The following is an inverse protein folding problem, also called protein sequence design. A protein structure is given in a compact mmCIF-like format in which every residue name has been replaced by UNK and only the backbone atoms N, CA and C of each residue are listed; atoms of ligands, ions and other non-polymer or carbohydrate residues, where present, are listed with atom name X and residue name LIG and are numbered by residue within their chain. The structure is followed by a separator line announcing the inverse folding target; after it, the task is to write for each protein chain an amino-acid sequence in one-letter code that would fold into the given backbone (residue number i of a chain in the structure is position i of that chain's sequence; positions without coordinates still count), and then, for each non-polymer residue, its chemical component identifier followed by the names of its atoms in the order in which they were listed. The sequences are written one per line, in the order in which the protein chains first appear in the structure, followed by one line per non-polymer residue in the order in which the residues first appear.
data_IF_284147348327
#
_entry.id   IF_284147348327
#
_cell.length_a   1.000
_cell.length_b   1.000
_cell.length_c   1.000
_cell.angle_alpha   90.00
_cell.angle_beta   90.00
_cell.angle_gamma   90.00
#
_symmetry.space_group_name_H-M   'P 1'
#
loop_
_entity.id
_entity.type
_entity.pdbx_description
1 polymer ?
#
# COMPACT_ATOMS: atom_id res chain seq x y z
N UNK A 1 -24.32 18.36 -17.84
CA UNK A 1 -23.17 18.02 -17.30
C UNK A 1 -23.47 17.12 -16.01
N UNK A 2 -22.74 16.18 -16.33
CA UNK A 2 -23.11 14.85 -15.58
C UNK A 2 -22.37 15.15 -14.39
N UNK A 3 -22.85 14.50 -13.18
CA UNK A 3 -22.36 15.17 -11.69
C UNK A 3 -21.17 14.91 -11.59
N UNK A 4 -19.94 14.83 -11.10
CA UNK A 4 -18.52 13.96 -11.03
C UNK A 4 -18.63 12.49 -10.00
N UNK A 5 -19.70 12.81 -9.50
CA UNK A 5 -19.77 11.29 -8.63
C UNK A 5 -19.62 10.02 -9.72
N UNK A 6 -20.70 10.06 -10.91
CA UNK A 6 -20.71 9.13 -11.88
C UNK A 6 -19.56 8.59 -12.26
N UNK A 7 -18.48 9.56 -12.52
CA UNK A 7 -17.36 9.38 -13.11
C UNK A 7 -16.58 8.17 -12.19
N UNK A 8 -16.91 7.95 -10.96
CA UNK A 8 -16.15 7.24 -9.94
C UNK A 8 -17.12 6.03 -9.85
N UNK A 9 -18.46 6.23 -10.08
CA UNK A 9 -19.34 4.94 -10.40
C UNK A 9 -18.99 3.66 -11.53
N UNK A 10 -18.18 3.98 -12.60
CA UNK A 10 -17.95 3.20 -13.15
C UNK A 10 -16.73 2.56 -13.67
N UNK A 11 -15.61 3.33 -12.41
CA UNK A 11 -14.54 2.75 -12.40
C UNK A 11 -14.91 1.43 -10.67
N UNK A 12 -15.56 1.88 -10.18
CA UNK A 12 -16.08 0.90 -9.08
C UNK A 12 -17.08 -0.21 -9.57
N UNK A 13 -17.92 0.37 -10.14
CA UNK A 13 -17.98 -1.16 -10.72
C UNK A 13 -17.50 -2.03 -11.71
N UNK A 14 -16.84 -1.77 -12.25
CA UNK A 14 -15.33 -2.57 -12.64
C UNK A 14 -14.82 -2.69 -11.52
N UNK A 15 -14.18 -2.35 -11.22
CA UNK A 15 -13.31 -3.53 -10.07
C UNK A 15 -14.49 -3.99 -8.86
N UNK A 16 -15.06 -3.51 -8.41
CA UNK A 16 -16.06 -4.21 -7.47
C UNK A 16 -16.81 -5.00 -7.69
N UNK A 17 -17.84 -5.08 -8.74
CA UNK A 17 -18.57 -5.60 -9.79
C UNK A 17 -19.80 -5.08 -8.87
N UNK A 18 -19.96 -3.71 -8.50
CA UNK A 18 -21.36 -3.37 -8.08
C UNK A 18 -21.26 -1.79 -8.11
N UNK A 19 -22.17 -1.36 -8.24
CA UNK A 19 -22.64 0.51 -7.89
C UNK A 19 -23.19 0.81 -7.44
N UNK A 20 -23.50 0.03 -6.17
CA UNK A 20 -23.42 0.81 -4.48
C UNK A 20 -22.92 1.01 -3.92
N UNK A 21 -21.56 1.45 -4.26
CA UNK A 21 -20.77 1.63 -3.40
C UNK A 21 -19.84 2.73 -4.06
N UNK A 22 -19.84 3.99 -3.77
CA UNK A 22 -18.90 5.13 -4.79
C UNK A 22 -17.29 4.99 -3.53
N UNK A 23 -16.50 5.37 -4.17
CA UNK A 23 -14.70 5.67 -3.40
C UNK A 23 -14.39 7.60 -3.35
N UNK A 24 -14.86 7.44 -1.83
CA UNK A 24 -14.83 8.69 -1.27
C UNK A 24 -13.41 9.46 -0.68
N UNK A 25 -12.53 9.04 -0.85
CA UNK A 25 -11.09 9.31 0.16
C UNK A 25 -10.49 10.86 -1.01
N UNK A 26 -9.69 11.70 0.14
CA UNK A 26 -8.48 12.41 -1.06
C UNK A 26 -7.43 11.85 -1.76
N UNK A 27 -7.83 10.87 -1.82
CA UNK A 27 -6.71 9.84 -3.34
C UNK A 27 -7.98 9.50 -4.41
N UNK A 28 -8.93 10.19 -4.24
CA UNK A 28 -10.18 9.65 -5.33
C UNK A 28 -9.59 9.95 -7.00
N UNK A 29 -8.92 11.37 -7.10
CA UNK A 29 -8.61 11.84 -8.29
C UNK A 29 -7.46 10.37 -8.91
N UNK A 30 -6.45 10.67 -7.78
CA UNK A 30 -5.16 9.42 -8.08
C UNK A 30 -5.63 8.60 -8.62
N UNK A 31 -6.80 7.92 -7.75
CA UNK A 31 -7.57 6.15 -8.13
C UNK A 31 -8.38 6.75 -9.40
N UNK A 32 -9.19 7.57 -10.07
CA UNK A 32 -9.60 7.92 -11.36
C UNK A 32 -8.49 7.97 -12.29
N UNK A 33 -7.64 8.64 -12.21
CA UNK A 33 -6.69 8.68 -13.00
C UNK A 33 -5.77 7.09 -13.37
N UNK A 34 -5.44 6.16 -12.36
CA UNK A 34 -5.27 5.16 -12.02
C UNK A 34 -6.00 4.20 -13.08
N UNK A 35 -7.43 4.60 -13.42
CA UNK A 35 -8.41 3.17 -13.51
C UNK A 35 -8.51 3.58 -14.99
N UNK A 36 -8.30 4.88 -15.62
CA UNK A 36 -8.15 5.38 -17.07
C UNK A 36 -7.23 5.28 -17.64
N UNK A 37 -5.51 5.44 -17.04
CA UNK A 37 -4.54 4.70 -17.32
C UNK A 37 -3.75 3.67 -17.60
N UNK A 38 -4.39 3.00 -16.54
CA UNK A 38 -3.55 1.52 -16.50
C UNK A 38 -3.81 0.69 -17.13
N UNK A 39 -4.73 0.43 -18.19
CA UNK A 39 -5.16 -0.05 -19.05
C UNK A 39 -4.22 -0.35 -20.46
N UNK A 40 -3.09 1.31 -20.13
CA UNK A 40 -2.04 1.45 -21.20
C UNK A 40 -0.40 0.75 -20.85
N UNK A 41 -0.57 0.56 -19.50
CA UNK A 41 0.68 0.21 -18.69
C UNK A 41 0.28 -1.64 -18.15
N UNK A 42 -0.69 -2.09 -18.03
CA UNK A 42 -1.04 -3.45 -18.02
C UNK A 42 -2.38 -4.08 -18.34
N UNK A 43 -2.34 -5.22 -18.41
CA UNK A 43 -3.51 -5.90 -18.34
C UNK A 43 -4.52 -6.71 -17.12
N UNK A 44 -5.66 -6.91 -17.63
CA UNK A 44 -6.84 -7.19 -15.82
C UNK A 44 -5.86 -8.47 -15.47
N UNK A 45 -5.55 -9.21 -16.43
CA UNK A 45 -5.21 -10.58 -16.47
C UNK A 45 -3.52 -10.57 -15.34
N UNK A 46 -3.16 -9.70 -15.62
CA UNK A 46 -1.79 -9.44 -14.65
C UNK A 46 -2.14 -9.13 -13.22
N UNK A 47 -2.89 -9.25 -13.18
CA UNK A 47 -4.18 -8.84 -11.65
C UNK A 47 -2.65 -9.44 -10.71
N UNK A 48 -2.45 -8.52 -9.65
CA UNK A 48 -1.57 -9.36 -7.93
C UNK A 48 -2.34 -10.06 -7.61
N UNK A 49 -3.85 -9.99 -7.85
CA UNK A 49 -4.49 -11.09 -6.49
C UNK A 49 -4.40 -12.64 -7.55
N UNK A 50 -4.43 -12.65 -8.58
CA UNK A 50 -4.02 -13.87 -9.62
C UNK A 50 -2.17 -14.36 -9.44
N UNK A 51 -1.24 -13.88 -8.98
CA UNK A 51 -0.31 -14.31 -9.40
C UNK A 51 0.07 -15.56 -8.40
N UNK A 52 0.80 -16.30 -8.51
CA UNK A 52 0.78 -17.98 -7.88
C UNK A 52 2.67 -17.56 -7.22
N UNK A 53 2.04 -17.22 -6.40
CA UNK A 53 3.61 -17.29 -5.44
C UNK A 53 3.70 -18.86 -4.89
N UNK A 54 5.32 -19.00 -4.92
CA UNK A 54 5.78 -20.65 -4.63
C UNK A 54 5.48 -20.78 -2.96
N UNK A 55 4.91 -22.11 -2.40
CA UNK A 55 4.46 -21.96 -1.31
C UNK A 55 5.31 -21.29 0.17
N UNK A 56 6.66 -20.95 -0.12
CA UNK A 56 7.06 -20.10 0.47
C UNK A 56 6.57 -18.69 1.09
N UNK A 57 6.20 -17.78 0.12
CA UNK A 57 5.56 -16.87 -0.41
C UNK A 57 4.28 -16.71 -0.05
N UNK A 58 3.28 -17.76 -0.37
CA UNK A 58 1.81 -17.96 0.32
C UNK A 58 1.79 -16.90 1.03
N UNK A 59 2.20 -16.49 2.35
CA UNK A 59 1.72 -15.19 3.21
C UNK A 59 1.70 -13.86 2.88
N UNK A 60 2.05 -13.87 1.66
CA UNK A 60 2.10 -12.32 0.96
C UNK A 60 0.73 -12.68 0.09
N UNK A 61 -0.27 -13.53 0.29
CA UNK A 61 -1.68 -13.23 -0.30
C UNK A 61 -2.61 -12.72 0.70
N UNK A 62 -1.95 -12.86 2.18
CA UNK A 62 -2.67 -11.69 3.06
C UNK A 62 -2.37 -10.72 3.19
N UNK A 63 -3.53 -9.82 3.11
CA UNK A 63 -3.15 -8.29 2.92
C UNK A 63 -2.78 -7.53 4.14
N UNK A 64 -2.91 -8.55 4.99
CA UNK A 64 -2.57 -7.45 6.58
C UNK A 64 -1.48 -8.11 6.46
N UNK A 65 -0.71 -9.54 6.69
CA UNK A 65 0.75 -9.77 6.75
C UNK A 65 1.33 -9.07 5.59
N UNK A 66 1.16 -9.30 3.94
CA UNK A 66 1.71 -9.06 3.15
C UNK A 66 2.29 -7.34 3.67
N UNK A 67 0.68 -6.29 3.98
CA UNK A 67 1.15 -4.76 4.37
C UNK A 67 2.41 -4.64 5.36
N UNK A 68 1.86 -5.65 6.61
CA UNK A 68 2.45 -5.38 7.69
C UNK A 68 4.54 -5.54 7.31
N UNK A 69 4.62 -6.25 6.32
CA UNK A 69 6.14 -6.73 6.00
C UNK A 69 6.73 -5.97 5.28
N UNK A 70 5.95 -5.59 4.05
CA UNK A 70 6.24 -4.22 3.25
C UNK A 70 6.55 -3.09 3.83
N UNK A 71 5.72 -2.41 4.69
CA UNK A 71 5.94 -1.51 5.41
C UNK A 71 7.26 -1.58 6.75
N UNK A 72 7.14 -3.10 7.17
CA UNK A 72 8.38 -3.36 8.49
C UNK A 72 9.84 -2.85 7.50
N UNK A 73 9.89 -3.87 6.34
CA UNK A 73 10.82 -3.43 5.70
C UNK A 73 11.01 -2.35 5.41
N UNK A 74 10.47 -1.32 4.44
CA UNK A 74 10.61 -0.12 4.20
C UNK A 74 10.87 1.00 5.49
N UNK A 75 10.29 0.81 6.95
CA UNK A 75 10.57 1.62 7.77
C UNK A 75 12.04 0.83 8.51
N UNK A 76 12.48 -0.31 8.45
CA UNK A 76 13.76 -1.17 8.42
C UNK A 76 15.06 0.12 7.85
N UNK A 77 14.66 -0.07 6.04
CA UNK A 77 15.49 0.56 5.13
C UNK A 77 15.44 2.15 5.73
N UNK A 78 14.39 2.86 5.83
CA UNK A 78 14.12 4.31 5.83
C UNK A 78 15.07 4.52 7.41
N UNK A 79 15.28 3.73 8.16
CA UNK A 79 15.96 3.75 9.85
C UNK A 79 17.13 3.49 9.79
N UNK A 80 17.37 2.75 9.04
CA UNK A 80 19.59 2.50 8.53
C UNK A 80 19.56 3.81 7.80
N UNK A 81 19.39 4.09 6.68
CA UNK A 81 19.67 5.64 5.92
C UNK A 81 19.53 6.34 6.76
N UNK A 82 18.38 7.03 7.71
CA UNK A 82 18.21 7.69 8.92
C UNK A 82 19.52 7.64 9.90
N UNK A 83 19.88 6.15 10.29
CA UNK A 83 21.36 6.40 11.05
C UNK A 83 22.76 7.22 10.59
N UNK A 84 22.66 6.81 9.13
CA UNK A 84 23.79 7.26 8.72
C UNK A 84 23.73 8.60 8.85
N UNK A 85 22.56 9.37 8.51
CA UNK A 85 22.44 11.01 8.37
C UNK A 85 22.49 11.60 10.12
N UNK A 86 21.78 10.87 10.45
CA UNK A 86 21.73 11.73 11.58
C UNK A 86 21.27 10.30 12.97
N UNK A 87 21.91 9.53 13.39
CA UNK A 87 21.69 8.31 14.25
C UNK A 87 21.34 8.90 15.65
N UNK A 88 21.52 10.17 16.43
CA UNK A 88 20.56 10.47 17.73
C UNK A 88 19.40 10.82 17.00
N UNK A 89 18.60 11.15 16.11
CA UNK A 89 17.82 11.38 15.95
C UNK A 89 16.32 9.88 15.83
N UNK A 90 17.55 8.99 15.02
CA UNK A 90 17.04 7.77 14.54
C UNK A 90 16.59 7.20 16.44
N UNK A 91 17.79 7.03 17.39
CA UNK A 91 17.78 6.85 18.24
C UNK A 91 16.63 7.83 19.49
N UNK A 92 16.63 8.96 19.26
CA UNK A 92 15.76 9.49 20.13
C UNK A 92 14.01 8.70 20.04
N UNK A 93 13.42 8.81 18.58
CA UNK A 93 12.39 8.06 17.87
C UNK A 93 12.41 6.88 18.16
N UNK A 94 13.44 5.81 18.39
CA UNK A 94 13.68 4.34 19.14
C UNK A 94 13.18 4.52 20.79
N UNK A 95 13.70 5.39 20.95
CA UNK A 95 13.52 5.65 22.61
C UNK A 95 14.70 4.71 23.02
N UNK A 96 14.28 3.92 23.87
CA UNK A 96 14.84 2.08 25.03
C UNK A 96 14.98 1.49 23.50
N UNK A 97 14.43 1.24 22.62
CA UNK A 97 14.17 0.19 21.89
C UNK A 97 15.46 -0.16 20.78
N UNK A 98 16.06 -0.57 20.33
CA UNK A 98 16.96 -0.76 18.86
C UNK A 98 16.20 -0.13 18.12
N UNK A 99 16.51 0.58 17.20
CA UNK A 99 16.35 1.12 15.65
C UNK A 99 15.59 0.18 14.70
N UNK A 100 16.52 -0.64 14.69
CA UNK A 100 15.70 -1.54 13.63
C UNK A 100 14.17 -2.37 14.41
N UNK A 101 14.57 -2.84 15.40
CA UNK A 101 12.71 -3.63 16.20
C UNK A 101 12.07 -2.79 16.08
N UNK A 102 12.44 -1.35 16.43
CA UNK A 102 11.00 -0.24 16.57
C UNK A 102 11.23 0.09 15.32
N UNK A 103 12.20 0.54 14.07
CA UNK A 103 11.04 0.75 12.92
C UNK A 103 10.55 -0.52 12.37
N UNK A 104 10.77 -2.19 12.55
CA UNK A 104 9.70 -3.06 12.37
C UNK A 104 8.13 -2.68 12.69
N UNK A 105 8.18 -2.64 14.08
CA UNK A 105 7.24 -2.57 15.11
C UNK A 105 6.31 -1.34 14.33
N UNK A 106 7.02 0.27 14.00
CA UNK A 106 6.49 0.83 13.38
C UNK A 106 5.68 0.41 12.28
N UNK A 107 6.39 -0.50 11.11
CA UNK A 107 5.83 -0.36 10.21
C UNK A 107 4.99 -1.21 10.13
N UNK A 108 4.72 -2.30 10.70
CA UNK A 108 3.81 -3.09 10.99
C UNK A 108 2.15 -2.78 11.88
N UNK A 109 2.57 -1.67 12.95
CA UNK A 109 1.43 -1.62 13.46
C UNK A 109 0.79 0.13 12.84
N UNK A 110 1.30 0.73 11.93
CA UNK A 110 0.72 1.66 11.16
C UNK A 110 -0.05 1.51 10.36
N UNK A 111 -1.68 0.93 10.46
CA UNK A 111 -3.01 0.51 9.74
C UNK A 111 -3.99 1.80 10.51
#
# INVERSE_FOLDING_TARGET
MEPPARLHTRAMRTVMQSDEIAYGHTSSSAAWLAFKLGKYIGKPEESTEAIKLPKSLEFFKDYAVSTAVILGLIMIIASIIGWFINPAKVQELAGDLNPIVWAFIRGSTSQ
#
